data_IF_531383293201
#
_entry.id   IF_531383293201
#
_cell.length_a   1.000
_cell.length_b   1.000
_cell.length_c   1.000
_cell.angle_alpha   90.00
_cell.angle_beta   90.00
_cell.angle_gamma   90.00
#
_symmetry.space_group_name_H-M   'P 1'
#
loop_
_entity.id
_entity.type
_entity.pdbx_description
1 polymer ?
#
# COMPACT_ATOMS: atom_id res chain seq x y z
N UNK A 1 -67.39 13.09 42.86
CA UNK A 1 -66.22 12.92 42.44
C UNK A 1 -65.32 11.97 41.82
N UNK A 2 -64.39 12.57 41.24
CA UNK A 2 -63.07 11.99 40.38
C UNK A 2 -63.70 11.33 39.17
N UNK A 3 -62.91 12.72 38.30
CA UNK A 3 -62.71 11.69 36.71
C UNK A 3 -61.61 11.25 36.74
N UNK A 4 -60.99 10.39 35.61
CA UNK A 4 -60.37 9.75 34.80
C UNK A 4 -60.25 9.46 33.51
N UNK A 5 -60.23 9.78 32.14
CA UNK A 5 -59.65 9.94 30.87
C UNK A 5 -59.26 8.86 30.34
N UNK A 6 -59.68 9.22 29.33
CA UNK A 6 -59.14 8.68 27.57
C UNK A 6 -57.44 8.21 28.09
N UNK A 7 -56.62 7.37 27.47
CA UNK A 7 -55.46 7.49 26.72
C UNK A 7 -55.32 6.27 26.49
N UNK A 8 -55.14 5.80 25.16
CA UNK A 8 -55.06 4.67 24.62
C UNK A 8 -53.26 4.81 24.93
N UNK A 9 -52.52 3.92 25.23
CA UNK A 9 -50.86 3.69 25.04
C UNK A 9 -50.54 3.29 23.80
N UNK A 10 -50.53 4.33 23.47
CA UNK A 10 -49.56 3.94 21.76
C UNK A 10 -48.49 4.19 21.99
N UNK A 11 -47.01 3.31 22.38
CA UNK A 11 -46.09 4.15 22.27
C UNK A 11 -44.77 2.81 22.04
N UNK A 12 -44.85 3.21 20.50
CA UNK A 12 -43.49 2.79 19.81
C UNK A 12 -42.92 2.04 20.09
N UNK A 13 -42.26 0.44 19.54
CA UNK A 13 -41.43 -0.24 19.37
C UNK A 13 -40.62 1.02 18.27
N UNK A 14 -39.59 1.26 19.06
CA UNK A 14 -38.02 1.44 18.02
C UNK A 14 -38.24 0.48 17.25
N UNK A 15 -38.60 0.61 15.91
CA UNK A 15 -37.71 0.16 15.05
C UNK A 15 -36.65 1.03 14.89
N UNK A 16 -35.88 0.12 15.33
CA UNK A 16 -34.48 0.41 14.79
C UNK A 16 -34.24 1.20 12.67
N UNK A 17 -34.33 1.82 12.35
CA UNK A 17 -34.39 2.25 11.02
C UNK A 17 -32.99 2.17 11.04
N UNK A 18 -32.11 0.99 10.69
CA UNK A 18 -31.24 1.10 10.02
C UNK A 18 -30.85 2.44 8.74
N UNK A 19 -30.09 2.84 9.85
CA UNK A 19 -29.88 4.38 8.54
C UNK A 19 -29.44 3.28 7.32
N UNK A 20 -29.98 3.72 5.98
CA UNK A 20 -29.54 4.05 4.93
C UNK A 20 -28.13 4.65 4.93
N UNK A 21 -26.90 3.66 5.00
CA UNK A 21 -25.63 3.74 5.18
C UNK A 21 -25.54 4.63 3.85
N UNK A 22 -25.05 5.95 4.11
CA UNK A 22 -25.13 6.90 2.91
C UNK A 22 -23.88 6.49 2.12
N UNK A 23 -24.16 6.94 0.92
CA UNK A 23 -22.94 6.21 -0.25
C UNK A 23 -21.69 6.88 0.39
N UNK A 24 -21.90 7.96 0.68
CA UNK A 24 -20.29 8.90 1.16
C UNK A 24 -20.03 8.41 1.88
N UNK A 25 -19.85 7.50 2.72
CA UNK A 25 -19.40 6.86 4.26
C UNK A 25 -18.32 6.20 3.59
N UNK A 26 -18.93 5.03 2.34
CA UNK A 26 -18.21 3.66 1.72
C UNK A 26 -17.13 4.43 0.94
N UNK A 27 -17.86 5.63 0.11
CA UNK A 27 -16.40 6.25 -0.63
C UNK A 27 -14.99 6.93 0.50
N UNK A 28 -15.63 7.64 1.29
CA UNK A 28 -14.57 7.83 2.34
C UNK A 28 -13.99 6.71 2.76
N UNK A 29 -14.16 5.85 3.34
CA UNK A 29 -13.57 4.44 3.79
C UNK A 29 -12.96 3.47 2.72
N UNK A 30 -13.36 4.04 1.32
CA UNK A 30 -12.84 3.28 0.44
C UNK A 30 -11.36 4.45 0.17
N UNK A 31 -11.51 5.42 -0.03
CA UNK A 31 -10.52 6.80 -0.14
C UNK A 31 -9.30 6.57 0.99
N UNK A 32 -9.51 6.42 2.06
CA UNK A 32 -8.83 6.42 3.37
C UNK A 32 -7.95 4.90 3.00
N UNK A 33 -8.96 3.76 2.44
CA UNK A 33 -7.66 2.50 2.13
C UNK A 33 -7.13 2.53 0.86
N UNK A 34 -7.38 3.48 0.31
CA UNK A 34 -6.33 3.90 -1.37
C UNK A 34 -5.55 4.40 -0.86
N UNK A 35 -5.77 5.82 0.00
CA UNK A 35 -4.57 6.66 0.64
C UNK A 35 -3.58 5.72 1.30
N UNK A 36 -3.73 5.03 2.21
CA UNK A 36 -3.09 4.04 3.14
C UNK A 36 -2.13 3.00 1.93
N UNK A 37 -2.73 2.41 0.95
CA UNK A 37 -2.30 1.43 0.06
C UNK A 37 -1.31 2.35 -0.85
N UNK A 38 -1.46 3.75 -1.01
CA UNK A 38 -0.35 4.55 -1.80
C UNK A 38 0.34 4.59 -0.85
N UNK A 39 0.29 5.40 0.14
CA UNK A 39 1.55 5.33 1.03
C UNK A 39 2.73 4.02 1.61
N UNK A 40 1.72 2.68 1.44
CA UNK A 40 2.78 1.62 1.40
C UNK A 40 3.16 1.16 0.30
N UNK A 41 2.78 1.72 -0.98
CA UNK A 41 2.90 0.86 -2.04
C UNK A 41 4.49 2.75 -2.55
N UNK A 42 4.39 3.54 -2.29
CA UNK A 42 5.41 4.41 -1.82
C UNK A 42 6.43 3.91 -1.35
N UNK A 43 6.39 3.37 0.48
CA UNK A 43 7.29 3.02 1.32
C UNK A 43 8.46 1.94 0.41
N UNK A 44 7.29 0.98 -0.32
CA UNK A 44 8.44 -0.20 -1.09
C UNK A 44 9.04 0.15 -2.25
N UNK A 45 8.39 1.28 -3.01
CA UNK A 45 9.24 1.97 -4.07
C UNK A 45 10.49 2.23 -3.46
N UNK A 46 10.72 2.86 -2.07
CA UNK A 46 11.92 3.53 -1.47
C UNK A 46 12.81 2.83 -1.10
N UNK A 47 12.36 1.89 -0.30
CA UNK A 47 12.96 0.59 -0.28
C UNK A 47 13.62 -0.36 -1.69
N UNK A 48 13.18 -0.17 -2.54
CA UNK A 48 13.70 -0.46 -3.50
C UNK A 48 14.53 0.34 -4.53
N UNK A 49 14.72 1.68 -4.52
CA UNK A 49 15.52 2.74 -4.55
C UNK A 49 16.86 2.45 -3.72
N UNK A 50 16.67 2.71 -2.84
CA UNK A 50 17.33 2.10 -1.51
C UNK A 50 18.70 1.26 -1.92
N UNK A 51 17.52 -0.30 -2.66
CA UNK A 51 18.31 -1.30 -2.44
C UNK A 51 19.65 -0.61 -4.06
N UNK A 52 18.80 -0.86 -5.18
CA UNK A 52 19.43 0.15 -6.03
C UNK A 52 20.31 0.52 -6.26
N UNK A 53 20.31 1.86 -5.49
CA UNK A 53 21.34 2.86 -5.14
C UNK A 53 22.44 2.21 -4.85
N UNK A 54 22.09 1.24 -3.81
CA UNK A 54 23.62 0.22 -3.07
C UNK A 54 24.13 -0.56 -4.01
N UNK A 55 23.23 -0.92 -4.98
CA UNK A 55 23.70 -2.08 -5.68
C UNK A 55 24.81 -1.31 -6.88
N UNK A 56 23.81 -0.40 -7.61
CA UNK A 56 24.28 0.38 -8.67
C UNK A 56 26.16 0.92 -8.07
N UNK A 57 26.04 1.91 -7.30
CA UNK A 57 27.25 2.28 -6.31
C UNK A 57 28.88 1.36 -6.03
N UNK A 58 28.37 -0.25 -5.79
CA UNK A 58 29.37 -1.08 -5.34
C UNK A 58 29.27 -2.05 -6.14
N UNK A 59 28.29 -2.68 -6.38
CA UNK A 59 28.54 -4.18 -7.10
C UNK A 59 28.22 -3.91 -8.69
N UNK A 60 27.51 -3.26 -9.22
CA UNK A 60 27.08 -2.88 -11.01
C UNK A 60 28.53 -2.81 -11.53
N UNK A 61 29.34 -3.40 -12.12
CA UNK A 61 28.03 -4.53 -13.25
C UNK A 61 28.26 -6.14 -12.86
N UNK A 62 28.19 -6.26 -11.09
CA UNK A 62 28.10 -7.38 -11.12
C UNK A 62 27.21 -8.18 -11.02
N UNK A 63 26.73 -9.64 -9.93
CA UNK A 63 25.81 -10.09 -10.30
C UNK A 63 24.94 -9.27 -9.08
N UNK A 64 25.30 -9.27 -7.77
CA UNK A 64 24.71 -9.24 -6.33
C UNK A 64 25.50 -8.31 -5.42
N UNK A 65 25.39 -7.67 -4.93
CA UNK A 65 25.52 -6.92 -3.72
C UNK A 65 25.25 -7.49 -2.57
N UNK A 66 26.98 -7.03 -1.41
CA UNK A 66 26.85 -7.51 -0.55
C UNK A 66 26.72 -6.80 0.61
N UNK A 67 25.45 -6.22 1.46
CA UNK A 67 25.05 -5.06 1.88
C UNK A 67 25.74 -4.85 3.44
N UNK A 68 26.22 -5.75 3.94
CA UNK A 68 27.01 -5.50 4.74
C UNK A 68 28.31 -4.60 4.79
N UNK A 69 29.38 -5.22 3.59
CA UNK A 69 30.63 -4.91 3.51
C UNK A 69 30.84 -3.99 1.96
N UNK A 70 29.68 -4.09 1.69
CA UNK A 70 30.03 -2.94 0.07
C UNK A 70 30.78 -3.99 -1.01
N UNK A 71 30.84 -4.83 -0.73
CA UNK A 71 31.56 -5.68 -1.86
C UNK A 71 30.63 -6.44 -2.51
N UNK A 72 30.63 -7.13 -3.75
CA UNK A 72 29.88 -7.69 -4.88
C UNK A 72 30.45 -9.62 -4.56
N UNK A 73 29.61 -10.39 -5.11
CA UNK A 73 29.96 -11.59 -6.32
C UNK A 73 29.01 -11.78 -7.01
N UNK A 74 29.56 -13.05 -7.89
CA UNK A 74 28.96 -13.30 -9.23
C UNK A 74 28.70 -14.75 -9.16
N UNK A 75 27.44 -14.72 -8.20
CA UNK A 75 27.05 -16.25 -7.97
C UNK A 75 26.21 -16.58 -8.96
N UNK A 76 26.10 -15.98 -10.24
CA UNK A 76 25.20 -16.11 -11.86
C UNK A 76 25.85 -15.60 -12.60
N UNK A 77 27.12 -15.95 -12.87
CA UNK A 77 27.95 -16.26 -13.94
C UNK A 77 28.66 -14.84 -14.26
N UNK A 78 28.52 -13.76 -13.91
CA UNK A 78 28.86 -12.36 -14.05
C UNK A 78 28.04 -11.65 -14.97
N UNK A 79 26.88 -11.95 -15.00
CA UNK A 79 26.21 -11.21 -15.90
C UNK A 79 25.00 -10.49 -15.47
N UNK A 80 25.47 -9.83 -14.48
CA UNK A 80 24.67 -8.54 -14.15
C UNK A 80 23.16 -8.86 -13.61
N UNK A 81 22.75 -10.41 -12.45
CA UNK A 81 21.95 -10.64 -12.50
C UNK A 81 21.03 -10.05 -12.08
N UNK A 82 21.47 -9.43 -10.86
CA UNK A 82 20.71 -8.23 -10.10
C UNK A 82 19.74 -6.72 -11.00
N UNK A 83 20.81 -6.25 -12.13
CA UNK A 83 20.18 -5.45 -12.97
C UNK A 83 19.38 -6.24 -13.80
N UNK A 84 19.32 -7.15 -14.51
CA UNK A 84 18.27 -8.15 -15.34
C UNK A 84 17.03 -8.19 -14.43
N UNK A 85 16.94 -8.63 -13.16
CA UNK A 85 15.53 -8.94 -12.59
C UNK A 85 15.11 -7.77 -12.16
N UNK A 86 15.74 -6.61 -11.37
CA UNK A 86 15.31 -5.71 -11.03
C UNK A 86 14.52 -4.47 -11.98
N UNK A 87 14.82 -4.99 -13.53
CA UNK A 87 14.39 -4.81 -14.86
C UNK A 87 13.15 -4.09 -14.92
N UNK A 88 12.27 -5.22 -14.63
CA UNK A 88 10.74 -5.64 -14.69
C UNK A 88 10.10 -5.40 -13.67
N UNK A 89 10.45 -4.75 -12.58
CA UNK A 89 10.14 -4.54 -11.26
C UNK A 89 10.12 -2.72 -11.38
N UNK A 90 11.24 -2.49 -11.86
CA UNK A 90 11.54 -0.53 -12.15
C UNK A 90 10.41 -0.48 -13.24
N UNK A 91 9.89 -1.26 -14.50
CA UNK A 91 8.90 -0.89 -15.45
C UNK A 91 7.68 -0.34 -14.25
N UNK A 92 7.28 -1.66 -13.46
CA UNK A 92 6.21 -1.74 -12.85
C UNK A 92 5.86 -0.63 -12.26
N UNK A 93 6.89 -0.22 -11.19
CA UNK A 93 7.03 0.81 -10.42
C UNK A 93 6.79 2.38 -10.69
N UNK A 94 7.31 2.08 -12.69
CA UNK A 94 7.57 3.13 -13.19
C UNK A 94 8.83 4.44 -12.93
N UNK A 95 9.89 4.02 -12.74
CA UNK A 95 11.22 3.94 -11.93
C UNK A 95 12.25 4.23 -13.53
N UNK A 96 12.00 5.54 -14.30
CA UNK A 96 13.06 5.80 -15.22
C UNK A 96 14.39 5.79 -14.90
N UNK A 97 14.83 6.21 -14.18
CA UNK A 97 16.27 6.46 -13.62
C UNK A 97 16.91 4.75 -13.84
N UNK A 98 15.96 3.70 -13.24
CA UNK A 98 16.71 2.28 -12.95
C UNK A 98 16.66 1.61 -14.44
N UNK A 99 15.37 2.24 -15.37
CA UNK A 99 15.95 1.57 -16.83
C UNK A 99 16.39 2.26 -17.67
N UNK A 100 16.59 3.46 -17.39
CA UNK A 100 17.32 4.58 -18.88
C UNK A 100 19.08 4.66 -18.60
#
# INVERSE_FOLDING_TARGET
MYYFSLLAAATFTVISAQTCESPHFYLNQRQVGIDKNQARANAVKEAFLHAWDGYYRYAAPNDELHPVTNSFSNSRNGWAASAVDALSTAILMKESKVVN
#
